data_IF_890673603381
#
_entry.id   IF_890673603381
#
_cell.length_a   1.000
_cell.length_b   1.000
_cell.length_c   1.000
_cell.angle_alpha   90.00
_cell.angle_beta   90.00
_cell.angle_gamma   90.00
#
_symmetry.space_group_name_H-M   'P 1'
#
loop_
_entity.id
_entity.type
_entity.pdbx_description
1 polymer ?
#
# COMPACT_ATOMS: atom_id res chain seq x y z
N UNK A 1 2.26 -6.01 -36.27
CA UNK A 1 3.93 -5.12 -35.76
C UNK A 1 3.20 -4.44 -34.52
N UNK A 2 4.58 -4.84 -33.69
CA UNK A 2 5.33 -4.77 -32.14
C UNK A 2 5.09 -3.38 -31.55
N UNK A 3 4.94 -3.07 -30.58
CA UNK A 3 5.48 -2.33 -29.73
C UNK A 3 5.11 -3.12 -27.99
N UNK A 4 6.60 -3.61 -27.64
CA UNK A 4 7.08 -3.58 -26.45
C UNK A 4 7.64 -2.97 -26.27
N UNK A 5 7.38 -2.52 -24.43
CA UNK A 5 7.95 -1.58 -23.87
C UNK A 5 8.11 -2.08 -22.64
N UNK A 6 9.29 -2.81 -21.69
CA UNK A 6 9.51 -3.65 -20.61
C UNK A 6 10.24 -2.27 -19.22
N UNK A 7 9.08 -2.62 -18.90
CA UNK A 7 9.53 -2.96 -16.98
C UNK A 7 9.23 -3.34 -16.23
N UNK A 8 9.49 -3.85 -15.41
CA UNK A 8 8.92 -5.08 -14.05
C UNK A 8 7.92 -5.16 -13.15
N UNK A 9 7.02 -6.01 -14.02
CA UNK A 9 6.25 -6.47 -12.69
C UNK A 9 4.64 -6.78 -13.75
N UNK A 10 4.48 -5.99 -14.61
CA UNK A 10 3.49 -6.11 -15.94
C UNK A 10 3.59 -7.37 -16.80
N UNK A 11 4.81 -7.96 -16.65
CA UNK A 11 4.89 -8.94 -18.11
C UNK A 11 4.30 -10.14 -18.15
N UNK A 12 2.72 -10.46 -17.29
CA UNK A 12 2.42 -11.95 -17.57
C UNK A 12 0.82 -11.38 -17.88
N UNK A 13 -0.03 -9.99 -18.15
CA UNK A 13 -1.33 -10.05 -18.23
C UNK A 13 -1.93 -9.96 -16.93
N UNK A 14 -1.39 -10.04 -15.92
CA UNK A 14 -1.92 -9.98 -14.75
C UNK A 14 -2.51 -8.95 -13.65
N UNK A 15 -3.91 -8.83 -13.34
CA UNK A 15 -3.43 -7.88 -12.99
C UNK A 15 -2.98 -7.38 -11.32
N UNK A 16 -2.49 -6.00 -11.30
CA UNK A 16 -1.79 -6.06 -10.30
C UNK A 16 -2.61 -5.54 -8.76
N UNK A 17 -4.16 -5.66 -9.17
CA UNK A 17 -4.54 -5.52 -7.84
C UNK A 17 -6.43 -5.94 -8.13
N UNK A 18 -7.58 -6.72 -6.84
CA UNK A 18 -8.45 -7.04 -7.44
C UNK A 18 -9.51 -6.54 -6.56
N UNK A 19 -10.15 -5.93 -7.19
CA UNK A 19 -11.13 -4.51 -6.12
C UNK A 19 -12.49 -4.96 -5.91
N UNK A 20 -12.46 -5.14 -4.41
CA UNK A 20 -13.78 -5.32 -3.44
C UNK A 20 -14.93 -4.13 -3.01
N UNK A 21 -15.99 -4.33 -4.06
CA UNK A 21 -16.64 -2.88 -3.31
C UNK A 21 -17.74 -2.99 -2.01
N UNK A 22 -18.14 -2.12 -1.26
CA UNK A 22 -18.93 -2.63 -0.16
C UNK A 22 -20.47 -2.68 -0.05
N UNK A 23 -20.79 -2.99 0.53
CA UNK A 23 -22.19 -3.65 -0.21
C UNK A 23 -22.91 -1.82 0.66
N UNK A 24 -22.65 -0.81 1.11
CA UNK A 24 -22.69 0.79 1.43
C UNK A 24 -21.35 1.29 1.29
N UNK A 25 -21.29 2.26 0.02
CA UNK A 25 -20.37 3.16 -0.11
C UNK A 25 -20.59 4.13 0.93
N UNK A 26 -19.43 4.09 1.31
CA UNK A 26 -19.45 5.79 2.64
C UNK A 26 -19.17 6.34 1.22
N UNK A 27 -19.81 8.18 1.70
CA UNK A 27 -19.57 9.04 0.58
C UNK A 27 -18.24 9.63 0.52
N UNK A 28 -17.49 9.51 -0.36
CA UNK A 28 -16.22 10.71 -0.72
C UNK A 28 -16.25 11.82 -0.75
N UNK A 29 -15.07 12.35 -1.24
CA UNK A 29 -14.78 13.67 -1.65
C UNK A 29 -15.40 13.68 -3.35
N UNK A 30 -16.24 14.77 -3.46
CA UNK A 30 -16.36 15.12 -5.25
C UNK A 30 -15.13 15.87 -5.15
N UNK A 31 -14.78 16.72 -4.74
CA UNK A 31 -13.56 17.76 -5.16
C UNK A 31 -11.92 17.23 -5.10
N UNK A 32 -11.51 16.30 -4.07
CA UNK A 32 -10.46 15.46 -4.10
C UNK A 32 -10.46 13.80 -4.33
N UNK A 33 -9.87 13.70 -5.47
CA UNK A 33 -9.32 12.14 -5.71
C UNK A 33 -8.41 11.67 -4.02
N UNK A 34 -8.83 10.91 -2.60
CA UNK A 34 -8.30 10.90 -2.47
C UNK A 34 -7.76 8.77 -2.47
N UNK A 35 -6.72 8.64 -2.52
CA UNK A 35 -6.10 7.35 -2.37
C UNK A 35 -5.38 6.86 -1.72
N UNK A 36 -5.53 5.70 -0.65
CA UNK A 36 -4.58 5.53 0.18
C UNK A 36 -4.46 3.82 -0.14
N UNK A 37 -3.11 3.69 0.42
CA UNK A 37 -2.31 2.65 0.32
C UNK A 37 -1.72 1.93 1.71
N UNK A 38 -1.38 0.40 1.93
CA UNK A 38 -0.46 0.08 2.71
C UNK A 38 1.01 0.65 2.38
N UNK A 39 1.91 -0.05 3.44
CA UNK A 39 2.90 -0.19 2.64
C UNK A 39 3.83 -1.04 2.35
N UNK A 40 3.97 -2.45 3.40
CA UNK A 40 4.92 -3.56 2.83
C UNK A 40 3.85 -4.15 1.97
N UNK A 41 4.85 -5.00 0.82
CA UNK A 41 4.31 -5.85 -0.22
C UNK A 41 2.95 -4.69 -1.09
N UNK A 42 2.64 -3.66 -1.09
CA UNK A 42 1.84 -2.59 -2.10
C UNK A 42 2.89 -1.65 -2.40
N UNK A 43 3.35 -0.73 -1.43
CA UNK A 43 4.36 0.12 -2.00
C UNK A 43 6.13 -0.13 -1.75
N UNK A 44 6.21 -0.70 -0.86
CA UNK A 44 7.53 -1.62 -0.65
C UNK A 44 7.35 -2.85 -1.06
N UNK A 45 8.61 -3.77 -0.61
CA UNK A 45 8.73 -5.21 -1.17
C UNK A 45 8.20 -5.81 0.22
N UNK A 46 8.02 -7.41 0.04
CA UNK A 46 7.58 -7.96 1.13
C UNK A 46 9.04 -8.33 2.12
N UNK A 47 9.88 -7.60 1.75
CA UNK A 47 11.29 -8.04 3.11
C UNK A 47 10.75 -7.95 4.55
N UNK A 48 10.04 -6.69 5.05
CA UNK A 48 10.12 -7.02 6.30
C UNK A 48 9.67 -8.03 6.85
N UNK A 49 8.17 -7.89 6.21
CA UNK A 49 7.17 -8.83 6.32
C UNK A 49 7.82 -10.33 6.38
N UNK A 50 8.45 -10.70 5.45
CA UNK A 50 9.14 -12.10 5.88
C UNK A 50 10.53 -12.22 7.09
N UNK A 51 10.76 -11.03 7.49
CA UNK A 51 11.67 -11.53 8.23
C UNK A 51 10.84 -11.10 10.08
N UNK A 52 9.38 -10.75 9.62
CA UNK A 52 8.95 -10.78 10.91
C UNK A 52 8.17 -12.25 11.17
N UNK A 53 7.59 -12.97 10.10
CA UNK A 53 7.10 -14.33 10.04
C UNK A 53 8.23 -15.05 9.97
N UNK A 54 9.46 -15.00 9.85
CA UNK A 54 10.57 -15.96 10.06
C UNK A 54 11.08 -16.33 11.34
N UNK A 55 10.99 -14.55 11.79
CA UNK A 55 12.29 -14.17 13.58
C UNK A 55 11.46 -13.53 14.28
N UNK A 56 10.34 -13.54 14.23
CA UNK A 56 9.07 -12.65 15.05
C UNK A 56 9.81 -11.04 15.08
N UNK A 57 8.94 -10.38 16.05
CA UNK A 57 8.78 -9.48 16.50
C UNK A 57 9.90 -8.42 17.05
N UNK A 58 10.77 -9.04 17.33
CA UNK A 58 12.07 -8.22 18.07
C UNK A 58 13.20 -8.19 17.38
N UNK A 59 13.56 -9.25 15.95
CA UNK A 59 14.60 -9.40 15.03
C UNK A 59 13.94 -8.43 13.89
N UNK A 60 12.69 -7.85 13.85
CA UNK A 60 11.94 -7.24 13.01
C UNK A 60 12.75 -6.02 13.27
N UNK A 61 11.83 -5.39 14.50
CA UNK A 61 12.52 -4.15 15.17
C UNK A 61 14.29 -3.93 15.14
N UNK A 62 15.50 -5.42 15.64
CA UNK A 62 16.21 -5.07 14.98
C UNK A 62 16.82 -4.66 13.53
N UNK A 63 16.28 -5.51 12.83
CA UNK A 63 16.67 -5.45 11.61
C UNK A 63 16.20 -3.77 11.20
N UNK A 64 14.89 -3.68 11.36
CA UNK A 64 14.25 -1.69 10.59
C UNK A 64 15.21 -0.81 11.13
N UNK A 65 16.04 -0.97 12.34
CA UNK A 65 16.81 -0.52 13.28
C UNK A 65 18.13 0.05 12.52
N UNK A 66 18.91 -1.36 12.23
CA UNK A 66 19.98 -1.38 11.12
C UNK A 66 20.08 -0.82 10.12
N UNK A 67 19.50 -1.21 9.48
CA UNK A 67 18.58 -0.99 8.05
C UNK A 67 17.97 0.24 7.74
N UNK A 68 18.21 1.01 8.99
CA UNK A 68 17.29 2.68 9.24
C UNK A 68 17.51 3.47 7.49
N UNK A 69 18.93 3.72 7.48
CA UNK A 69 19.34 4.21 6.18
C UNK A 69 19.39 3.54 4.53
N UNK A 70 19.10 2.18 4.83
CA UNK A 70 19.54 1.35 3.55
C UNK A 70 17.29 1.33 2.99
N UNK A 71 17.34 1.82 2.10
CA UNK A 71 15.97 2.02 1.04
C UNK A 71 15.22 0.51 1.22
N UNK A 72 14.29 0.63 1.26
CA UNK A 72 13.33 -0.62 1.32
C UNK A 72 12.96 -0.92 -0.08
N UNK A 73 12.84 -2.46 -1.13
CA UNK A 73 12.67 -2.23 -1.86
C UNK A 73 11.64 -1.42 -2.72
N UNK A 74 11.17 -1.67 -3.72
CA UNK A 74 9.92 -1.36 -4.40
C UNK A 74 8.76 -2.53 -5.15
N UNK A 75 7.48 -2.41 -3.95
CA UNK A 75 6.47 -2.66 -4.28
C UNK A 75 5.96 -3.11 -5.67
N UNK A 76 4.88 -3.80 -5.70
CA UNK A 76 4.06 -3.13 -7.45
C UNK A 76 3.42 -2.03 -7.83
N UNK A 77 2.58 -1.42 -6.45
CA UNK A 77 2.44 0.00 -6.98
C UNK A 77 3.06 0.99 -6.69
N UNK A 78 4.40 1.26 -6.38
CA UNK A 78 5.43 2.28 -6.47
C UNK A 78 4.91 2.96 -7.52
N UNK A 79 5.02 2.28 -9.28
CA UNK A 79 5.19 3.13 -10.41
C UNK A 79 3.60 4.07 -10.19
N UNK A 80 2.47 3.23 -9.71
CA UNK A 80 0.76 3.90 -9.68
C UNK A 80 1.06 5.26 -8.70
N UNK A 81 1.70 5.42 -7.42
CA UNK A 81 2.55 6.44 -6.79
C UNK A 81 2.93 7.60 -7.42
N UNK A 82 4.15 6.76 -8.35
CA UNK A 82 4.88 7.82 -9.06
C UNK A 82 3.75 8.45 -10.06
N UNK A 83 3.06 7.99 -10.36
CA UNK A 83 2.19 8.90 -11.51
C UNK A 83 1.15 9.40 -10.98
N UNK A 84 0.36 9.57 -10.13
CA UNK A 84 -0.10 9.85 -8.73
C UNK A 84 0.81 11.83 -8.29
N UNK A 85 2.19 11.32 -8.21
CA UNK A 85 3.10 12.04 -7.40
C UNK A 85 3.48 13.30 -8.73
N UNK A 86 3.72 12.91 -10.15
CA UNK A 86 3.43 13.70 -10.98
C UNK A 86 2.58 14.70 -11.38
N UNK A 87 1.71 14.15 -11.12
CA UNK A 87 0.37 14.67 -11.39
C UNK A 87 0.14 16.22 -10.23
N UNK A 88 0.41 15.53 -8.77
CA UNK A 88 0.40 16.58 -7.80
C UNK A 88 1.89 17.52 -7.98
N UNK A 89 2.61 17.03 -8.12
CA UNK A 89 3.52 18.09 -8.59
C UNK A 89 3.51 19.48 -9.63
N UNK A 90 2.83 19.12 -10.06
CA UNK A 90 1.75 20.40 -11.35
C UNK A 90 1.39 21.04 -10.71
N UNK A 91 0.62 20.85 -9.89
CA UNK A 91 -0.32 21.66 -9.39
C UNK A 91 0.60 22.52 -7.95
N UNK A 92 1.52 21.48 -7.29
CA UNK A 92 2.50 22.37 -6.55
C UNK A 92 3.37 23.44 -7.25
N UNK A 93 3.86 23.48 -8.46
CA UNK A 93 4.33 23.91 -9.18
C UNK A 93 3.79 25.37 -9.15
N UNK A 94 2.17 25.35 -9.23
CA UNK A 94 1.42 26.64 -9.65
C UNK A 94 0.89 27.27 -8.05
N UNK A 95 2.12 27.28 -6.80
CA UNK A 95 1.62 27.31 -5.57
C UNK A 95 0.00 26.89 -5.44
N UNK A 96 -0.16 26.04 -5.64
CA UNK A 96 -1.87 25.43 -5.19
C UNK A 96 -1.75 23.76 -4.84
N UNK A 97 -0.54 23.96 -4.08
CA UNK A 97 -0.43 22.07 -2.84
C UNK A 97 -1.41 21.85 -1.95
N UNK A 98 -2.19 22.92 -1.50
CA UNK A 98 -3.12 23.10 -0.54
C UNK A 98 -4.64 22.69 -0.92
N UNK A 99 -5.12 23.16 -2.39
CA UNK A 99 -6.10 22.96 -3.58
C UNK A 99 -5.61 21.90 -4.07
N UNK A 100 -4.30 21.24 -4.40
CA UNK A 100 -4.55 19.98 -5.10
C UNK A 100 -5.28 18.78 -4.76
N UNK A 101 -6.30 18.57 -6.08
CA UNK A 101 -7.90 17.55 -6.07
C UNK A 101 -6.57 16.30 -5.64
N UNK A 102 -5.67 15.76 -5.75
CA UNK A 102 -5.07 14.25 -5.11
C UNK A 102 -4.84 14.34 -4.18
N UNK A 103 -5.23 13.52 -2.93
CA UNK A 103 -4.51 13.41 -1.85
C UNK A 103 -4.30 11.96 -1.61
N UNK A 104 -2.68 11.60 -0.91
CA UNK A 104 -2.28 9.76 -1.42
C UNK A 104 -1.94 10.10 0.32
N UNK A 105 -2.78 8.59 0.89
CA UNK A 105 -2.07 8.35 2.33
C UNK A 105 -1.30 7.20 2.25
N UNK A 106 -0.59 6.89 3.33
CA UNK A 106 0.21 6.04 3.79
C UNK A 106 -0.89 5.17 5.01
N UNK A 107 -1.21 3.97 5.30
CA UNK A 107 -1.92 3.89 6.05
C UNK A 107 -1.22 1.90 6.46
N UNK A 108 -0.34 2.12 7.37
CA UNK A 108 0.20 1.00 7.62
C UNK A 108 0.45 0.26 9.05
N UNK A 109 0.68 -0.80 9.27
CA UNK A 109 0.79 -1.52 10.35
C UNK A 109 2.29 -1.29 10.93
N UNK A 110 3.54 -0.43 10.37
CA UNK A 110 4.66 0.02 10.71
C UNK A 110 4.30 1.22 12.12
N UNK A 111 5.22 0.46 12.80
CA UNK A 111 5.02 1.52 14.17
C UNK A 111 5.98 2.98 13.31
N UNK A 112 5.52 4.05 13.94
CA UNK A 112 6.10 5.25 14.01
C UNK A 112 7.44 5.55 14.63
N UNK A 113 7.40 4.86 15.84
CA UNK A 113 8.76 5.11 16.98
C UNK A 113 9.53 3.65 16.39
N UNK A 114 9.32 2.82 16.08
CA UNK A 114 9.85 2.02 15.66
C UNK A 114 10.74 1.12 14.50
N UNK A 115 9.32 1.45 13.26
CA UNK A 115 9.43 0.72 12.04
C UNK A 115 9.07 1.59 10.94
N UNK A 116 9.00 2.65 11.04
CA UNK A 116 8.40 3.90 10.26
C UNK A 116 9.17 4.91 9.43
N UNK A 117 11.00 4.54 9.79
CA UNK A 117 11.54 6.01 9.35
C UNK A 117 12.33 5.31 8.43
N UNK A 118 12.34 4.36 8.55
CA UNK A 118 13.14 3.38 6.83
C UNK A 118 12.29 3.45 5.87
N UNK A 119 10.83 3.60 6.27
CA UNK A 119 9.74 3.82 5.26
C UNK A 119 9.72 5.34 4.92
N UNK A 120 9.68 6.07 5.70
CA UNK A 120 10.03 7.31 5.46
C UNK A 120 10.69 8.14 4.76
N UNK A 121 11.76 7.70 4.92
CA UNK A 121 13.31 7.98 4.41
C UNK A 121 13.16 7.52 3.30
N UNK A 122 12.57 6.11 2.14
CA UNK A 122 11.96 5.87 1.18
C UNK A 122 11.83 6.47 0.45
N UNK A 123 10.50 6.52 0.98
CA UNK A 123 9.48 8.06 0.35
C UNK A 123 9.84 8.95 -0.43
N UNK A 124 10.91 9.34 0.96
CA UNK A 124 11.75 10.78 0.07
C UNK A 124 12.95 10.80 -0.63
N UNK A 125 13.52 9.90 -0.32
CA UNK A 125 14.62 9.09 -1.50
C UNK A 125 14.08 9.26 -2.46
N UNK A 126 13.04 8.23 -3.19
CA UNK A 126 12.22 8.75 -3.80
C UNK A 126 11.21 9.99 -4.70
N UNK A 127 11.31 10.69 -3.98
CA UNK A 127 10.62 12.14 -3.68
C UNK A 127 9.49 11.88 -4.47
N UNK A 128 8.82 10.78 -3.86
CA UNK A 128 7.00 10.70 -3.46
C UNK A 128 6.93 11.47 -2.26
N UNK A 129 5.82 12.53 -2.05
CA UNK A 129 5.50 13.45 -0.49
C UNK A 129 4.49 12.40 -0.73
N UNK A 130 4.31 11.99 0.72
CA UNK A 130 2.73 11.37 0.96
C UNK A 130 2.44 12.26 1.61
N UNK A 131 1.06 12.61 1.35
CA UNK A 131 0.11 13.82 2.00
C UNK A 131 -0.09 13.47 3.64
N UNK A 132 -0.23 12.32 3.96
CA UNK A 132 -0.70 11.47 5.44
C UNK A 132 0.06 10.32 5.05
N UNK A 133 0.52 10.11 6.51
CA UNK A 133 1.06 8.75 6.81
C UNK A 133 0.71 8.31 8.62
N UNK A 134 0.24 7.35 8.19
CA UNK A 134 -0.72 7.09 9.28
C UNK A 134 -0.08 5.41 9.46
N UNK A 135 0.79 5.44 10.65
CA UNK A 135 1.84 4.32 11.34
C UNK A 135 0.39 3.79 12.72
N UNK A 136 -0.07 3.06 12.23
CA UNK A 136 -1.02 2.05 13.25
C UNK A 136 -0.67 1.33 14.62
N UNK A 137 0.59 0.86 14.11
CA UNK A 137 1.60 0.05 15.16
C UNK A 137 1.07 -1.57 15.64
N UNK A 138 0.27 -1.99 14.12
CA UNK A 138 -0.80 -3.10 14.38
C UNK A 138 -2.24 -2.90 14.64
N UNK A 139 -2.69 -1.98 15.06
CA UNK A 139 -4.48 -1.70 15.46
C UNK A 139 -5.01 -1.68 13.78
N UNK A 140 -6.10 -1.79 14.07
CA UNK A 140 -7.06 -2.37 12.92
C UNK A 140 -7.14 -1.14 12.03
N UNK A 141 -7.00 -1.33 10.90
CA UNK A 141 -6.77 -0.12 9.64
C UNK A 141 -8.25 0.79 9.59
N UNK A 142 -9.50 0.02 9.38
CA UNK A 142 -10.99 0.36 9.38
C UNK A 142 -11.38 1.68 10.04
N UNK A 143 -11.53 1.88 11.15
CA UNK A 143 -11.63 2.77 11.73
C UNK A 143 -11.25 4.45 10.76
N UNK A 144 -9.47 4.12 10.85
CA UNK A 144 -8.76 5.26 9.78
C UNK A 144 -9.37 5.35 8.65
N UNK A 145 -9.75 4.45 7.50
CA UNK A 145 -10.15 4.58 6.59
C UNK A 145 -11.46 5.37 6.20
N UNK A 146 -12.51 4.86 7.72
CA UNK A 146 -13.50 5.43 7.58
C UNK A 146 -13.67 7.13 7.90
N UNK A 147 -12.57 7.62 8.42
CA UNK A 147 -12.19 8.84 8.66
C UNK A 147 -11.71 9.78 6.98
N UNK A 148 -10.47 9.24 6.72
CA UNK A 148 -9.73 9.30 5.61
C UNK A 148 -10.97 9.24 4.16
N UNK A 149 -12.36 8.35 4.52
CA UNK A 149 -12.92 8.27 3.28
C UNK A 149 -11.91 8.50 1.38
N UNK A 150 -11.31 7.16 1.59
CA UNK A 150 -10.40 7.19 0.60
C UNK A 150 -11.44 6.88 -0.52
N UNK A 151 -11.15 6.86 -1.78
CA UNK A 151 -11.81 6.31 -3.22
C UNK A 151 -11.71 4.88 -3.43
N UNK A 152 -10.37 4.71 -2.81
CA UNK A 152 -9.26 3.18 -2.87
C UNK A 152 -8.81 3.17 -1.90
N UNK A 153 -8.64 2.14 -1.43
CA UNK A 153 -7.73 1.47 -0.24
C UNK A 153 -7.09 0.30 -0.78
N UNK A 154 -5.97 0.40 -1.19
CA UNK A 154 -4.96 -0.96 -1.51
C UNK A 154 -4.09 -1.81 -0.65
N UNK A 155 -4.38 -2.56 -0.02
CA UNK A 155 -3.48 -3.89 0.89
C UNK A 155 -3.56 -5.03 0.22
N UNK A 156 -2.01 -5.79 0.48
CA UNK A 156 -1.69 -7.36 0.51
C UNK A 156 -2.71 -8.36 0.59
N UNK A 157 -3.31 -7.87 2.17
CA UNK A 157 -3.97 -9.17 3.38
C UNK A 157 -4.99 -8.95 3.04
N UNK A 158 -6.14 -9.88 2.54
CA UNK A 158 -7.37 -10.19 2.52
C UNK A 158 -8.28 -9.14 3.99
N UNK A 159 -7.78 -9.85 5.01
CA UNK A 159 -8.51 -9.23 6.63
C UNK A 159 -8.73 -7.74 6.80
N UNK A 160 -7.81 -7.18 5.86
CA UNK A 160 -7.70 -5.89 5.58
C UNK A 160 -8.68 -4.96 4.91
N UNK A 161 -8.63 -6.13 3.55
CA UNK A 161 -9.51 -5.23 1.98
C UNK A 161 -11.05 -6.10 2.61
N UNK A 162 -11.13 -6.78 3.34
CA UNK A 162 -12.81 -6.72 3.92
C UNK A 162 -12.97 -5.91 5.37
N UNK A 163 -12.23 -5.81 6.00
CA UNK A 163 -12.69 -4.84 6.81
C UNK A 163 -12.50 -3.48 6.21
N UNK A 164 -12.33 -3.37 5.60
CA UNK A 164 -12.03 -1.97 4.84
C UNK A 164 -13.21 -1.82 4.16
N UNK A 165 -13.89 -3.19 3.12
CA UNK A 165 -15.18 -3.00 2.67
C UNK A 165 -16.13 -3.13 3.95
N UNK A 166 -16.59 -4.12 4.74
CA UNK A 166 -17.19 -3.53 5.89
C UNK A 166 -17.38 -1.66 6.49
N UNK A 167 -16.57 -1.13 6.31
CA UNK A 167 -16.43 0.07 6.91
C UNK A 167 -17.21 1.22 5.64
N UNK A 168 -17.28 0.41 4.57
CA UNK A 168 -18.09 1.27 3.12
C UNK A 168 -16.51 1.62 2.42
N UNK A 169 -15.35 1.52 2.59
CA UNK A 169 -14.35 1.31 2.02
C UNK A 169 -14.14 0.72 0.49
N UNK A 170 -13.76 1.34 -0.65
CA UNK A 170 -13.68 0.89 -1.91
C UNK A 170 -11.92 0.36 -1.90
N UNK A 171 -11.85 -1.07 -1.47
CA UNK A 171 -10.37 -2.02 -1.27
C UNK A 171 -10.02 -2.93 -2.18
N UNK A 172 -8.84 -2.58 -2.60
CA UNK A 172 -8.31 -3.26 -3.89
C UNK A 172 -6.82 -4.73 -3.31
N UNK A 173 -7.37 -5.62 -3.07
CA UNK A 173 -6.32 -6.42 -3.19
C UNK A 173 -5.22 -7.01 -4.04
N UNK A 174 -3.77 -6.37 -3.74
CA UNK A 174 -3.13 -7.02 -4.44
C UNK A 174 -2.33 -8.38 -4.17
N UNK A 175 -2.35 -8.45 -4.65
CA UNK A 175 -1.91 -10.14 -4.76
C UNK A 175 -0.16 -10.35 -4.91
N UNK A 176 0.07 -9.41 -3.82
CA UNK A 176 1.68 -9.97 -3.95
C UNK A 176 2.42 -9.93 -2.82
N UNK A 177 3.78 -10.72 -2.85
CA UNK A 177 4.24 -10.59 -1.23
C UNK A 177 4.34 -12.25 -0.99
N UNK A 178 4.77 -12.55 0.11
CA UNK A 178 4.87 -14.00 0.59
C UNK A 178 3.36 -14.79 1.61
N UNK A 179 2.45 -13.33 1.45
CA UNK A 179 1.22 -13.62 2.31
C UNK A 179 -0.02 -14.57 1.53
N UNK A 180 0.62 -14.52 0.14
CA UNK A 180 -0.44 -15.17 -1.07
C UNK A 180 0.24 -16.37 -1.40
N UNK A 181 1.85 -17.20 -0.65
CA UNK A 181 2.25 -18.21 -0.59
C UNK A 181 1.21 -19.57 0.07
N UNK A 182 0.39 -18.80 0.85
CA UNK A 182 -0.08 -19.69 2.31
C UNK A 182 -1.51 -20.34 1.15
N UNK A 183 -2.18 -19.15 0.46
CA UNK A 183 -3.32 -19.93 0.00
C UNK A 183 -2.93 -21.23 -1.45
N UNK A 184 -2.13 -20.55 -1.92
CA UNK A 184 -1.92 -21.80 -2.85
C UNK A 184 -1.80 -22.93 -2.24
N UNK A 185 -1.31 -23.52 -0.58
CA UNK A 185 -1.35 -24.75 -0.49
C UNK A 185 -2.60 -25.24 -0.22
N UNK A 186 -3.99 -24.77 -0.15
CA UNK A 186 -5.31 -25.28 0.21
C UNK A 186 -6.32 -25.96 -1.03
N UNK A 187 -5.49 -26.61 -1.45
CA UNK A 187 -7.24 -27.32 -3.00
C UNK A 187 -6.94 -28.68 -1.82
N UNK A 188 -8.48 -28.91 -1.88
CA UNK A 188 -9.02 -30.14 -1.24
C UNK A 188 -8.44 -31.18 -2.54
N UNK A 189 -7.55 -32.20 -1.98
CA UNK A 189 -7.73 -33.40 -3.18
C UNK A 189 -8.77 -34.15 -3.08
N UNK A 190 -8.95 -34.24 -4.38
CA UNK A 190 -10.12 -34.64 -5.03
C UNK A 190 -10.00 -35.91 -5.01
N UNK A 191 -10.34 -36.57 -3.84
CA UNK A 191 -10.62 -38.00 -3.58
C UNK A 191 -10.69 -38.62 -4.77
N UNK A 192 -10.28 -39.94 -5.46
CA UNK A 192 -10.76 -41.16 -5.80
C UNK A 192 -11.91 -41.73 -6.05
#
# INVERSE_FOLDING_TARGET
MTAANKNSCSLKGIAAATMFMPDKLTEVSESQLRVAFDGDAVLFSDESERIFKAHGLDKFFEHERENEDTLLEHGPLKGFLEALGKLQKKFYAKGQRLSCPIRTFLVTARSAASSGIRALKTLRAWGLEIDEALFLAGAPKGPMLEKIRPHIYFDDQMFHVEGAAEMGTVAAHVPYGIAQKHIAKQKPGVGK
#
